data_IF_492426497147
#
_entry.id   IF_492426497147
#
_cell.length_a   1.000
_cell.length_b   1.000
_cell.length_c   1.000
_cell.angle_alpha   90.00
_cell.angle_beta   90.00
_cell.angle_gamma   90.00
#
_symmetry.space_group_name_H-M   'P 1'
#
loop_
_entity.id
_entity.type
_entity.pdbx_description
1 polymer ?
#
# COMPACT_ATOMS: atom_id res chain seq x y z
N UNK A 1 14.01 11.36 1.11
CA UNK A 1 13.23 9.78 0.58
C UNK A 1 12.19 9.88 -0.92
N UNK A 2 12.02 8.61 -1.50
CA UNK A 2 11.80 8.51 -2.14
C UNK A 2 10.21 7.32 -1.46
N UNK A 3 9.04 7.85 -1.91
CA UNK A 3 7.74 7.95 -2.10
C UNK A 3 7.46 7.02 -3.09
N UNK A 4 7.30 5.25 -3.14
CA UNK A 4 6.65 4.53 -4.61
C UNK A 4 5.19 4.40 -4.30
N UNK A 5 4.57 4.80 -5.07
CA UNK A 5 3.15 4.66 -4.78
C UNK A 5 2.33 4.33 -6.45
N UNK A 6 1.88 3.16 -5.56
CA UNK A 6 0.91 2.33 -6.82
C UNK A 6 -0.40 2.79 -7.07
N UNK A 7 -0.82 2.35 -8.33
CA UNK A 7 -1.92 2.96 -9.03
C UNK A 7 -1.49 4.47 -9.72
N UNK A 8 -0.13 4.37 -9.95
CA UNK A 8 0.23 5.79 -10.32
C UNK A 8 -0.29 6.41 -11.34
N UNK A 9 -1.58 5.95 -12.30
CA UNK A 9 -2.32 6.35 -12.95
C UNK A 9 -3.37 7.81 -12.24
N UNK A 10 -3.28 7.55 -11.32
CA UNK A 10 -4.45 8.30 -9.82
C UNK A 10 -3.73 9.19 -9.03
N UNK A 11 -2.99 9.57 -8.78
CA UNK A 11 -1.68 10.13 -7.88
C UNK A 11 -1.78 11.15 -7.50
N UNK A 12 -1.96 11.89 -8.98
CA UNK A 12 -1.91 13.58 -9.34
C UNK A 12 -2.99 14.03 -9.91
N UNK A 13 -3.44 15.59 -9.72
CA UNK A 13 -4.19 16.17 -10.57
C UNK A 13 -4.79 15.20 -11.90
N UNK A 14 -5.89 14.81 -12.11
CA UNK A 14 -5.21 14.61 -13.65
C UNK A 14 -6.59 14.21 -14.46
N UNK A 15 -7.14 14.47 -15.18
CA UNK A 15 -8.40 14.18 -16.29
C UNK A 15 -7.96 12.72 -16.58
N UNK A 16 -7.41 12.18 -16.54
CA UNK A 16 -6.87 10.54 -17.19
C UNK A 16 -6.79 9.53 -16.00
N UNK A 17 -7.59 9.54 -14.72
CA UNK A 17 -7.94 8.55 -14.24
C UNK A 17 -8.88 7.86 -14.65
N UNK A 18 -8.47 5.99 -14.65
CA UNK A 18 -9.58 5.11 -15.17
C UNK A 18 -11.38 5.49 -14.71
N UNK A 19 -11.20 6.21 -13.87
CA UNK A 19 -12.85 6.50 -13.26
C UNK A 19 -13.06 7.70 -13.78
N UNK A 20 -13.88 8.00 -14.65
CA UNK A 20 -14.17 9.03 -15.77
C UNK A 20 -15.22 9.73 -14.65
N UNK A 21 -14.85 9.68 -13.73
CA UNK A 21 -16.06 10.26 -12.37
C UNK A 21 -15.60 11.83 -12.04
N UNK A 22 -17.12 12.33 -12.11
CA UNK A 22 -17.02 13.59 -11.48
C UNK A 22 -16.41 14.11 -10.27
N UNK A 23 -16.39 12.40 -8.93
CA UNK A 23 -15.53 12.75 -7.79
C UNK A 23 -14.16 12.52 -7.93
N UNK A 24 -13.45 12.56 -9.03
CA UNK A 24 -12.00 11.79 -8.62
C UNK A 24 -11.18 13.08 -9.48
N UNK A 25 -10.59 13.65 -8.69
CA UNK A 25 -9.84 14.43 -9.24
C UNK A 25 -8.08 13.83 -8.51
N UNK A 26 -7.78 12.71 -8.71
CA UNK A 26 -7.18 12.12 -8.08
C UNK A 26 -6.91 12.14 -6.61
N UNK A 27 -5.62 11.85 -6.46
CA UNK A 27 -5.19 11.62 -4.76
C UNK A 27 -4.41 12.97 -4.42
N UNK A 28 -4.19 14.16 -5.53
CA UNK A 28 -3.44 15.52 -5.12
C UNK A 28 -2.71 15.11 -3.94
N UNK A 29 -1.37 14.20 -4.45
CA UNK A 29 -0.41 13.50 -3.57
C UNK A 29 0.80 15.00 -3.14
N UNK A 30 0.87 15.75 -4.44
CA UNK A 30 1.90 16.77 -4.90
C UNK A 30 1.09 17.83 -4.31
N UNK A 31 -0.29 18.40 -4.08
CA UNK A 31 -0.53 19.46 -3.04
C UNK A 31 -0.61 19.31 -1.80
N UNK A 32 -0.36 17.85 -0.75
CA UNK A 32 -0.58 17.49 0.07
C UNK A 32 0.71 17.41 0.78
N UNK A 33 1.70 17.04 0.01
CA UNK A 33 3.26 17.00 0.00
C UNK A 33 3.66 18.68 -0.32
N UNK A 34 3.72 19.40 -1.03
CA UNK A 34 3.58 20.60 -1.18
C UNK A 34 3.84 21.56 -0.14
N UNK A 35 2.23 21.40 0.68
CA UNK A 35 1.84 21.88 1.84
C UNK A 35 2.56 21.22 3.04
N UNK A 36 3.14 20.21 3.58
CA UNK A 36 3.59 19.69 4.84
C UNK A 36 4.78 19.85 4.42
N UNK A 37 5.48 19.93 3.20
CA UNK A 37 7.11 20.41 3.36
C UNK A 37 7.20 22.38 3.19
N UNK A 38 6.08 22.52 3.07
CA UNK A 38 6.16 24.02 2.95
C UNK A 38 6.16 24.97 4.30
N UNK A 39 5.73 24.02 5.77
CA UNK A 39 5.26 24.21 6.84
C UNK A 39 6.01 23.57 7.83
N UNK A 40 6.74 22.58 6.76
CA UNK A 40 8.17 22.08 7.73
C UNK A 40 7.62 20.86 8.67
N UNK A 41 7.50 20.41 8.33
CA UNK A 41 6.80 19.11 9.11
C UNK A 41 7.42 17.85 8.47
N UNK A 42 7.75 17.74 6.92
CA UNK A 42 8.42 16.70 6.51
C UNK A 42 9.53 17.43 5.66
N UNK A 43 10.67 16.62 5.81
CA UNK A 43 11.45 16.87 4.59
C UNK A 43 10.81 16.88 2.86
N UNK A 44 11.49 17.44 1.86
CA UNK A 44 11.59 17.67 0.69
C UNK A 44 11.22 15.75 0.34
N UNK A 45 10.66 15.07 -0.51
CA UNK A 45 10.72 13.98 -1.44
C UNK A 45 10.31 13.74 -2.62
N UNK A 46 10.87 13.03 -2.84
CA UNK A 46 10.65 12.21 -4.22
C UNK A 46 9.23 10.91 -4.49
N UNK A 47 8.14 11.63 -5.14
CA UNK A 47 7.31 10.70 -5.81
C UNK A 47 7.56 10.03 -6.53
N UNK A 48 7.05 8.40 -6.74
CA UNK A 48 7.71 7.99 -8.01
C UNK A 48 6.13 6.73 -8.12
N UNK A 49 5.34 7.35 -8.88
CA UNK A 49 4.16 6.88 -9.26
C UNK A 49 4.21 5.18 -10.03
N UNK A 50 3.81 4.32 -9.42
CA UNK A 50 3.84 3.42 -10.27
C UNK A 50 2.80 2.40 -10.73
N UNK A 51 2.11 2.61 -11.86
CA UNK A 51 1.40 1.75 -13.17
C UNK A 51 1.08 0.83 -12.64
N UNK A 52 -0.05 0.17 -12.95
CA UNK A 52 -0.75 -1.01 -12.79
C UNK A 52 -0.70 -1.17 -14.33
N UNK A 53 -1.08 -2.41 -14.46
CA UNK A 53 -0.91 -2.99 -16.55
C UNK A 53 -2.72 -3.10 -16.26
N UNK A 54 -3.19 -2.63 -15.59
CA UNK A 54 -5.10 -2.32 -15.76
C UNK A 54 -5.93 -3.65 -15.69
N UNK A 55 -6.14 -4.27 -16.42
CA UNK A 55 -6.97 -5.67 -16.04
C UNK A 55 -6.12 -6.19 -15.25
N UNK A 56 -4.97 -6.95 -15.77
CA UNK A 56 -3.93 -7.80 -14.44
C UNK A 56 -4.02 -6.75 -12.93
N UNK A 57 -4.05 -5.94 -12.86
CA UNK A 57 -4.17 -5.24 -11.50
C UNK A 57 -4.10 -6.13 -10.32
N UNK A 58 -5.31 -6.71 -10.04
CA UNK A 58 -5.44 -8.04 -9.34
C UNK A 58 -4.59 -8.96 -8.93
N UNK A 59 -4.23 -9.14 -10.12
CA UNK A 59 -2.91 -10.65 -10.28
C UNK A 59 -1.82 -10.27 -9.81
N UNK A 60 -1.41 -8.99 -10.35
CA UNK A 60 -0.24 -8.23 -9.87
C UNK A 60 -0.36 -7.95 -8.62
N UNK A 61 -1.48 -7.21 -7.77
CA UNK A 61 -0.98 -6.72 -6.49
C UNK A 61 -1.40 -8.01 -5.34
N UNK A 62 -2.52 -9.55 -5.93
CA UNK A 62 -2.61 -9.97 -5.00
C UNK A 62 -1.20 -10.83 -4.68
N UNK A 63 -0.69 -10.68 -3.37
CA UNK A 63 0.51 -11.79 -2.68
C UNK A 63 0.37 -13.04 -3.36
N UNK A 64 1.63 -13.46 -3.73
CA UNK A 64 1.72 -14.77 -4.40
C UNK A 64 1.71 -15.70 -3.37
N UNK A 65 2.18 -15.27 -1.78
CA UNK A 65 2.15 -15.88 -0.65
C UNK A 65 1.02 -15.64 0.41
N UNK A 66 0.82 -17.00 1.17
CA UNK A 66 1.20 -18.31 0.72
C UNK A 66 0.37 -18.92 -0.36
N UNK A 67 1.08 -19.36 -1.22
CA UNK A 67 0.75 -20.14 -2.52
C UNK A 67 -0.41 -21.16 -2.28
N UNK A 68 -0.15 -22.09 -2.04
CA UNK A 68 -1.42 -23.35 -1.72
C UNK A 68 -2.28 -22.76 -1.34
N UNK A 69 -2.66 -21.94 -0.58
CA UNK A 69 -3.97 -21.47 0.30
C UNK A 69 -4.78 -20.48 -0.43
N UNK A 70 -3.88 -20.06 -1.42
CA UNK A 70 -3.95 -19.04 -2.40
C UNK A 70 -4.92 -19.68 -3.54
N UNK A 71 -4.10 -20.95 -4.28
CA UNK A 71 -4.61 -21.26 -5.48
C UNK A 71 -5.73 -22.62 -5.04
N UNK A 72 -5.71 -22.73 -3.78
CA UNK A 72 -6.96 -23.42 -2.99
C UNK A 72 -8.11 -22.57 -3.00
N UNK A 73 -8.05 -21.19 -2.56
CA UNK A 73 -9.10 -20.33 -2.38
C UNK A 73 -9.60 -19.32 -4.26
N UNK A 74 -8.53 -19.24 -4.89
CA UNK A 74 -9.13 -18.85 -6.01
C UNK A 74 -10.36 -19.66 -6.88
N UNK A 75 -10.05 -21.02 -6.16
CA UNK A 75 -11.23 -22.01 -7.17
C UNK A 75 -12.47 -21.76 -6.35
N UNK A 76 -12.87 -21.14 -5.64
CA UNK A 76 -14.08 -20.43 -4.79
C UNK A 76 -14.34 -19.58 -5.17
N UNK A 77 -13.39 -18.58 -5.83
CA UNK A 77 -13.89 -17.09 -6.32
C UNK A 77 -14.85 -17.11 -7.47
N UNK A 78 -15.28 -15.38 -7.75
CA UNK A 78 -15.71 -15.30 -8.98
C UNK A 78 -15.21 -15.69 -9.76
N UNK A 79 -16.29 -16.12 -11.17
CA UNK A 79 -15.66 -16.84 -12.71
C UNK A 79 -14.48 -15.84 -12.84
N UNK A 80 -14.70 -14.73 -12.72
CA UNK A 80 -13.58 -13.65 -13.91
C UNK A 80 -12.26 -13.93 -12.81
N UNK A 81 -12.21 -14.18 -11.85
CA UNK A 81 -10.61 -13.89 -10.99
C UNK A 81 -10.07 -15.68 -11.30
N UNK A 82 -11.38 -16.70 -11.06
CA UNK A 82 -10.68 -17.66 -11.97
C UNK A 82 -10.20 -17.97 -13.46
N UNK A 83 -10.83 -17.09 -14.28
CA UNK A 83 -10.20 -17.03 -15.60
C UNK A 83 -9.21 -16.27 -16.13
N UNK A 84 -9.23 -14.98 -14.98
CA UNK A 84 -7.93 -14.36 -14.97
C UNK A 84 -6.63 -14.99 -14.12
N UNK A 85 -6.76 -15.77 -13.20
CA UNK A 85 -5.67 -16.51 -12.97
C UNK A 85 -5.35 -17.76 -13.73
N UNK A 86 -6.07 -18.61 -14.29
CA UNK A 86 -5.87 -19.43 -15.16
C UNK A 86 -4.99 -18.59 -16.44
N UNK A 87 -5.33 -17.73 -17.24
CA UNK A 87 -4.70 -16.58 -18.36
C UNK A 87 -3.16 -16.14 -17.73
N UNK A 88 -2.76 -15.37 -16.06
CA UNK A 88 -2.23 -14.47 -15.82
C UNK A 88 -1.05 -14.99 -15.19
N UNK A 89 -2.08 -15.71 -13.77
CA UNK A 89 -1.02 -16.06 -12.80
C UNK A 89 -1.57 -15.00 -11.73
N UNK A 90 -0.40 -15.65 -10.59
CA UNK A 90 -0.51 -14.29 -9.16
C UNK A 90 1.35 -13.74 -9.80
N UNK A 91 1.45 -12.45 -10.18
CA UNK A 91 2.81 -12.23 -10.40
C UNK A 91 3.66 -10.87 -9.48
N UNK A 92 2.60 -10.54 -8.56
CA UNK A 92 3.19 -10.08 -7.71
C UNK A 92 4.59 -10.07 -7.07
N UNK A 93 5.45 -11.30 -7.29
CA UNK A 93 6.47 -11.60 -6.49
C UNK A 93 7.65 -10.87 -8.10
N UNK A 94 7.19 -11.16 -9.41
CA UNK A 94 8.03 -10.37 -10.74
C UNK A 94 7.53 -8.86 -10.84
N UNK A 95 6.48 -8.40 -10.54
CA UNK A 95 6.14 -7.24 -10.25
C UNK A 95 7.12 -6.63 -8.85
N UNK A 96 7.56 -6.84 -7.92
CA UNK A 96 8.05 -5.89 -6.86
C UNK A 96 9.61 -6.64 -7.36
N UNK A 97 9.71 -7.81 -7.71
CA UNK A 97 11.24 -7.81 -8.50
C UNK A 97 11.63 -6.73 -9.50
N UNK A 98 10.68 -6.29 -10.00
CA UNK A 98 10.63 -5.08 -10.86
C UNK A 98 11.10 -3.84 -10.29
N UNK A 99 10.20 -3.51 -9.18
CA UNK A 99 10.31 -2.49 -8.50
C UNK A 99 11.74 -2.34 -7.73
N UNK A 100 12.60 -3.61 -6.93
CA UNK A 100 13.33 -3.51 -6.40
C UNK A 100 14.32 -3.47 -7.55
N UNK A 101 14.53 -4.37 -8.22
CA UNK A 101 15.88 -4.56 -9.10
C UNK A 101 16.33 -3.54 -10.77
N UNK A 102 14.94 -3.17 -10.84
CA UNK A 102 14.99 -2.53 -12.31
C UNK A 102 14.30 -0.86 -11.56
N UNK A 103 13.29 -0.81 -11.13
CA UNK A 103 12.75 0.45 -11.03
C UNK A 103 13.65 1.29 -9.97
N UNK A 104 13.66 0.83 -8.88
CA UNK A 104 14.11 1.71 -8.04
C UNK A 104 15.46 2.00 -7.85
N UNK A 105 16.72 1.25 -8.70
CA UNK A 105 18.08 1.67 -9.10
C UNK A 105 17.94 2.22 -10.11
N UNK A 106 17.17 2.60 -10.71
CA UNK A 106 16.99 3.56 -12.15
C UNK A 106 16.84 5.01 -11.58
N UNK A 107 15.71 4.72 -10.45
CA UNK A 107 15.63 6.25 -10.07
C UNK A 107 17.15 6.86 -8.59
N UNK A 108 17.79 6.18 -8.11
CA UNK A 108 18.34 6.07 -7.23
C UNK A 108 19.99 7.02 -7.90
N UNK A 109 19.95 6.14 -9.27
CA UNK A 109 21.01 6.35 -10.45
C UNK A 109 20.98 7.93 -10.89
N UNK A 110 19.74 8.03 -11.65
CA UNK A 110 19.09 9.09 -12.50
C UNK A 110 18.80 10.49 -11.51
N UNK A 111 18.58 10.26 -10.25
CA UNK A 111 17.86 11.09 -9.57
C UNK A 111 18.58 11.55 -7.87
N UNK A 112 18.67 12.73 -7.57
CA UNK A 112 19.09 13.35 -6.12
C UNK A 112 18.58 12.30 -4.96
N UNK A 113 18.63 10.75 -5.06
CA UNK A 113 17.60 10.30 -3.80
C UNK A 113 18.60 10.30 -2.52
N UNK A 114 17.94 10.15 -1.18
CA UNK A 114 18.65 9.59 -0.47
C UNK A 114 18.26 7.92 -0.30
N UNK A 115 19.34 7.13 -0.76
CA UNK A 115 19.47 5.96 -0.92
C UNK A 115 19.03 5.07 1.08
N UNK A 116 18.72 3.76 0.61
CA UNK A 116 18.78 2.97 1.95
C UNK A 116 17.05 3.31 2.51
N UNK A 117 16.79 1.87 3.46
CA UNK A 117 15.88 1.61 3.11
C UNK A 117 14.53 2.72 4.27
N UNK A 118 15.39 3.55 4.96
CA UNK A 118 14.70 4.42 6.19
C UNK A 118 14.52 5.59 5.43
N UNK A 119 14.80 5.51 3.84
CA UNK A 119 14.33 6.80 3.45
C UNK A 119 13.51 6.67 1.79
N UNK A 120 13.20 4.83 1.87
CA UNK A 120 12.04 4.29 0.88
C UNK A 120 11.27 3.76 1.46
N UNK A 121 9.97 4.89 1.20
CA UNK A 121 8.13 4.41 1.33
C UNK A 121 7.66 3.62 0.23
N UNK A 122 6.88 3.25 1.19
CA UNK A 122 5.90 2.61 -0.23
C UNK A 122 4.20 3.32 0.65
N UNK A 123 3.19 3.30 -1.04
CA UNK A 123 1.89 4.05 -0.43
C UNK A 123 0.64 3.36 -1.44
N UNK A 124 -0.28 2.94 -1.26
CA UNK A 124 -1.21 2.66 -2.01
C UNK A 124 -2.30 2.28 -1.56
N UNK A 125 -3.42 1.93 -2.04
CA UNK A 125 -5.28 1.78 -1.32
C UNK A 125 -5.33 0.47 -2.04
N UNK A 126 -6.45 -0.04 -0.93
CA UNK A 126 -6.99 -1.60 -1.72
C UNK A 126 -5.84 -2.38 -1.74
N UNK A 127 -5.58 -3.05 -3.10
CA UNK A 127 -5.12 -3.97 -3.37
C UNK A 127 -3.69 -3.30 -3.53
N UNK A 128 -3.65 -1.68 -3.86
CA UNK A 128 -1.95 -1.18 -3.72
C UNK A 128 -1.71 -0.98 -2.07
N UNK A 129 -2.94 -1.16 -1.12
CA UNK A 129 -2.11 -1.03 0.20
C UNK A 129 -1.56 -2.68 0.21
N UNK A 130 -2.45 -4.00 -0.06
CA UNK A 130 -2.40 -4.88 -0.25
C UNK A 130 -0.86 -5.45 -0.70
N UNK A 131 -0.22 -4.78 -1.67
CA UNK A 131 0.81 -4.97 -2.29
C UNK A 131 1.95 -3.98 -2.13
N UNK A 132 1.82 -3.24 -1.05
CA UNK A 132 2.81 -2.25 -0.29
C UNK A 132 2.98 -3.44 0.89
N UNK A 133 1.74 -3.94 1.80
CA UNK A 133 2.05 -4.85 2.98
C UNK A 133 2.91 -6.01 2.69
N UNK A 134 2.69 -6.34 1.56
CA UNK A 134 3.88 -7.62 1.19
C UNK A 134 4.88 -6.87 0.50
N UNK A 135 4.77 -6.01 0.30
CA UNK A 135 6.68 -5.60 -0.30
C UNK A 135 7.35 -5.20 0.60
N UNK A 136 6.77 -4.32 1.73
CA UNK A 136 7.74 -3.72 3.00
C UNK A 136 7.84 -5.87 3.54
N UNK A 137 6.54 -6.63 3.65
CA UNK A 137 7.26 -8.04 4.29
C UNK A 137 8.66 -8.76 3.53
N UNK A 138 8.69 -8.88 2.47
CA UNK A 138 9.45 -9.96 1.44
C UNK A 138 10.39 -9.11 0.74
N UNK A 139 10.61 -7.18 1.29
CA UNK A 139 11.71 -6.67 0.68
C UNK A 139 11.97 -5.50 2.18
N UNK A 140 12.20 -6.53 3.16
CA UNK A 140 12.62 -5.66 4.64
C UNK A 140 13.68 -4.37 4.69
N UNK A 141 14.95 -5.17 4.11
CA UNK A 141 16.06 -4.31 3.48
C UNK A 141 15.96 -3.17 2.19
N UNK A 142 15.10 -3.32 2.19
CA UNK A 142 14.85 -2.23 1.25
C UNK A 142 14.10 -0.93 1.34
N UNK A 143 12.68 -1.61 1.75
CA UNK A 143 11.41 -0.98 2.31
C UNK A 143 10.91 -0.58 4.00
N UNK A 144 11.49 0.83 4.20
CA UNK A 144 11.56 1.04 5.55
C UNK A 144 9.86 1.33 6.20
N UNK A 145 9.32 2.10 5.21
CA UNK A 145 7.72 2.59 5.76
C UNK A 145 6.90 2.15 4.80
N UNK A 146 5.29 1.90 4.82
CA UNK A 146 4.85 1.41 4.09
C UNK A 146 3.53 2.27 4.74
N UNK A 147 2.62 2.73 3.98
CA UNK A 147 1.30 3.12 4.37
C UNK A 147 -0.01 2.66 3.30
N UNK A 148 -0.56 1.95 3.63
CA UNK A 148 -1.89 0.60 3.27
C UNK A 148 -3.05 1.77 3.56
N UNK A 149 -3.45 2.33 2.62
CA UNK A 149 -4.74 2.54 3.01
C UNK A 149 -6.19 2.23 2.14
N UNK A 150 -6.99 1.69 3.26
CA UNK A 150 -8.03 0.98 2.50
C UNK A 150 -8.09 -0.75 2.47
N UNK A 151 -7.21 -1.17 3.09
CA UNK A 151 -6.46 -2.37 2.56
C UNK A 151 -7.16 -3.84 2.40
N UNK A 152 -7.02 -3.93 0.45
CA UNK A 152 -8.35 -5.10 0.48
C UNK A 152 -8.11 -6.35 1.41
N UNK A 153 -8.04 -6.44 2.89
CA UNK A 153 -7.47 -7.58 3.30
C UNK A 153 -8.91 -8.44 3.20
N UNK A 154 -10.22 -8.61 2.59
CA UNK A 154 -10.97 -9.26 2.30
C UNK A 154 -10.52 -10.07 1.04
N UNK A 155 -9.41 -9.88 0.39
CA UNK A 155 -9.05 -10.95 -1.05
C UNK A 155 -9.04 -12.17 -0.58
N UNK A 156 -9.50 -12.79 -1.49
CA UNK A 156 -9.22 -14.68 -1.03
C UNK A 156 -9.39 -15.00 0.56
N UNK A 157 -10.42 -14.14 0.67
CA UNK A 157 -11.23 -14.48 2.70
C UNK A 157 -9.84 -14.19 3.33
N UNK A 158 -8.49 -13.06 2.63
CA UNK A 158 -8.03 -12.91 4.18
C UNK A 158 -6.80 -13.82 4.20
N UNK A 159 -6.79 -14.66 3.15
CA UNK A 159 -5.79 -15.40 3.49
C UNK A 159 -3.95 -14.66 3.15
N UNK A 160 -3.93 -13.47 3.29
CA UNK A 160 -2.42 -12.66 3.68
C UNK A 160 -2.61 -12.30 4.64
N UNK A 161 -3.50 -12.48 5.76
CA UNK A 161 -2.99 -12.28 6.92
C UNK A 161 -2.29 -13.27 7.80
N UNK A 162 -2.64 -14.44 7.53
CA UNK A 162 -2.13 -15.80 8.15
C UNK A 162 -0.67 -15.16 7.44
N UNK A 163 -0.13 -15.30 6.49
CA UNK A 163 1.09 -14.78 6.04
C UNK A 163 1.87 -13.70 6.84
N UNK A 164 1.09 -12.79 7.44
CA UNK A 164 2.09 -11.53 7.89
C UNK A 164 2.12 -12.02 9.34
N UNK A 165 1.90 -12.72 9.96
CA UNK A 165 2.28 -13.72 11.28
C UNK A 165 3.74 -13.69 11.38
N UNK A 166 3.65 -14.39 10.27
CA UNK A 166 5.36 -14.85 10.66
C UNK A 166 6.75 -13.66 9.78
N UNK A 167 6.06 -13.18 8.66
CA UNK A 167 7.09 -12.15 7.75
C UNK A 167 6.47 -10.39 7.91
N UNK A 168 5.96 -10.38 9.27
CA UNK A 168 6.39 -9.03 9.44
C UNK A 168 7.78 -8.70 10.09
N UNK A 169 8.45 -7.34 9.39
CA UNK A 169 9.36 -7.15 9.39
C UNK A 169 9.45 -6.60 10.59
N UNK A 170 11.41 -5.97 11.32
CA UNK A 170 11.43 -5.92 12.66
C UNK A 170 10.57 -4.32 12.63
N UNK A 171 9.91 -4.11 14.04
CA UNK A 171 9.76 -3.02 14.58
C UNK A 171 10.73 -2.11 15.20
N UNK A 172 11.65 -2.18 15.34
CA UNK A 172 12.84 -1.57 15.69
C UNK A 172 13.50 -0.44 14.40
N UNK A 173 12.99 -1.03 13.07
CA UNK A 173 13.55 -0.38 11.99
C UNK A 173 12.54 -0.13 10.99
N UNK A 174 11.30 -0.57 11.50
CA UNK A 174 10.33 -0.33 9.86
C UNK A 174 9.24 0.59 10.36
N UNK A 175 8.47 1.59 9.80
CA UNK A 175 6.91 2.39 10.53
C UNK A 175 5.99 1.44 9.63
N UNK A 176 4.72 1.22 10.04
CA UNK A 176 3.77 0.87 9.40
C UNK A 176 2.72 1.58 9.51
N UNK A 177 1.61 1.75 8.56
CA UNK A 177 0.82 2.71 8.85
C UNK A 177 -0.84 1.95 8.00
N UNK A 178 -2.02 1.93 8.58
CA UNK A 178 -3.05 1.31 7.94
C UNK A 178 -4.49 1.97 8.29
N UNK A 179 -5.42 2.26 7.52
CA UNK A 179 -6.61 3.04 7.52
C UNK A 179 -7.51 2.28 7.21
N UNK A 180 -8.80 2.43 7.32
CA UNK A 180 -10.17 2.17 6.67
C UNK A 180 -11.32 3.37 7.04
N UNK A 181 -12.08 3.28 5.91
CA UNK A 181 -12.94 3.64 6.34
C UNK A 181 -14.09 3.10 6.89
N UNK A 182 -16.09 3.66 6.66
CA UNK A 182 -16.94 2.33 7.12
C UNK A 182 -18.12 2.54 6.66
N UNK A 183 -18.03 3.19 5.06
CA UNK A 183 -18.88 2.68 4.38
C UNK A 183 -18.53 2.40 3.17
N UNK A 184 -19.50 2.00 2.22
CA UNK A 184 -19.56 0.91 1.19
C UNK A 184 -18.53 -0.07 1.73
N UNK A 185 -17.28 0.02 0.38
CA UNK A 185 -16.57 -1.72 0.72
C UNK A 185 -15.90 -1.66 2.09
N UNK A 186 -15.78 -0.11 2.70
CA UNK A 186 -14.54 -0.58 3.80
C UNK A 186 -15.38 -0.51 4.59
N UNK A 187 -16.51 -0.84 4.91
CA UNK A 187 -17.70 -1.04 5.55
C UNK A 187 -17.46 -3.08 6.22
N UNK A 188 -16.64 -3.61 5.73
CA UNK A 188 -16.10 -4.85 5.54
C UNK A 188 -15.24 -5.45 6.29
N UNK A 189 -13.92 -3.85 6.28
CA UNK A 189 -12.57 -3.76 6.62
C UNK A 189 -12.54 -4.00 8.56
N UNK A 190 -12.81 -3.61 9.08
CA UNK A 190 -12.63 -3.24 10.18
C UNK A 190 -12.42 -4.86 10.94
N UNK A 191 -13.00 -5.86 10.13
CA UNK A 191 -12.77 -7.50 11.51
C UNK A 191 -11.42 -7.87 11.28
N UNK A 192 -11.13 -7.47 10.09
CA UNK A 192 -10.15 -7.68 9.18
C UNK A 192 -8.64 -7.23 9.55
N UNK A 193 -8.68 -5.59 9.63
CA UNK A 193 -8.27 -5.09 10.38
C UNK A 193 -7.90 -5.25 12.04
N UNK A 194 -9.05 -5.13 12.67
CA UNK A 194 -8.49 -5.78 13.79
C UNK A 194 -7.68 -7.43 14.36
N UNK A 195 -7.85 -7.94 13.27
CA UNK A 195 -6.99 -9.41 13.37
C UNK A 195 -5.67 -8.63 12.89
N UNK A 196 -5.04 -7.83 11.73
CA UNK A 196 -3.69 -7.48 11.50
C UNK A 196 -3.00 -6.38 12.43
N UNK A 197 -4.21 -5.56 13.16
CA UNK A 197 -4.03 -4.68 14.94
C UNK A 197 -3.38 -5.98 15.94
N UNK A 198 -3.65 -7.18 16.29
CA UNK A 198 -3.29 -8.09 16.80
C UNK A 198 -1.88 -8.65 16.56
N UNK A 199 -1.61 -8.83 15.32
CA UNK A 199 -0.45 -9.29 15.04
C UNK A 199 0.56 -8.40 14.83
N UNK A 200 0.10 -7.14 14.50
CA UNK A 200 1.14 -5.97 14.98
C UNK A 200 1.90 -5.90 16.52
N UNK A 201 1.34 -5.81 17.58
CA UNK A 201 0.74 -6.12 18.59
C UNK A 201 2.06 -7.36 19.50
N UNK A 202 1.38 -8.68 19.15
CA UNK A 202 2.02 -9.89 18.83
C UNK A 202 3.56 -9.78 18.20
N UNK A 203 3.86 -9.15 17.19
CA UNK A 203 5.25 -9.06 16.71
C UNK A 203 6.05 -7.75 17.26
N UNK A 204 5.26 -6.74 18.37
CA UNK A 204 6.09 -6.33 19.34
C UNK A 204 6.06 -4.76 18.33
N UNK A 205 5.57 -4.35 17.37
CA UNK A 205 4.90 -2.75 17.54
C UNK A 205 4.44 -2.40 18.31
N UNK A 206 4.16 -0.80 18.09
CA UNK A 206 3.91 0.10 19.63
C UNK A 206 2.80 0.58 18.51
N UNK A 207 1.27 0.72 18.66
CA UNK A 207 0.41 2.17 18.21
C UNK A 207 1.32 2.99 18.54
N UNK A 208 1.20 4.12 17.45
CA UNK A 208 1.61 5.79 17.66
C UNK A 208 2.90 5.39 17.35
N UNK A 209 3.98 4.61 17.68
CA UNK A 209 5.19 4.72 17.60
C UNK A 209 6.02 4.29 16.42
N UNK A 210 5.74 2.72 15.94
CA UNK A 210 6.06 2.11 14.74
C UNK A 210 5.16 1.93 13.76
N UNK A 211 3.82 2.02 14.32
CA UNK A 211 2.96 1.31 13.61
C UNK A 211 1.66 2.10 13.73
N UNK A 212 1.01 2.70 13.40
CA UNK A 212 -0.08 3.29 13.60
C UNK A 212 -1.45 2.98 12.19
N UNK A 213 -2.57 2.39 13.37
CA UNK A 213 -4.26 2.35 12.83
C UNK A 213 -5.31 3.19 12.25
N UNK A 214 -5.44 3.78 11.62
CA UNK A 214 -6.66 4.55 11.51
C UNK A 214 -8.24 4.59 11.04
N UNK A 215 -9.33 4.65 11.99
CA UNK A 215 -10.56 4.50 11.50
C UNK A 215 -11.18 6.17 10.76
N UNK A 216 -11.83 6.04 9.60
CA UNK A 216 -12.52 7.17 9.86
C UNK A 216 -14.10 6.81 9.57
N UNK A 217 -14.96 7.04 10.75
CA UNK A 217 -16.20 7.15 10.21
C UNK A 217 -16.87 7.51 8.83
N UNK A 218 -18.11 7.00 8.76
CA UNK A 218 -18.68 7.48 7.31
C UNK A 218 -17.64 8.28 5.84
N UNK A 219 -16.37 7.47 5.88
CA UNK A 219 -15.60 7.73 4.99
C UNK A 219 -15.75 6.26 4.31
N UNK A 220 -15.57 6.28 2.87
CA UNK A 220 -15.54 5.11 1.51
C UNK A 220 -14.55 4.91 0.57
N UNK A 221 -14.19 4.34 0.45
CA UNK A 221 -13.47 3.62 -0.55
C UNK A 221 -13.31 3.83 -1.68
N UNK A 222 -12.50 5.30 -1.95
CA UNK A 222 -12.35 5.62 -3.52
C UNK A 222 -11.31 6.78 -2.60
N UNK A 223 -10.39 8.13 -3.66
CA UNK A 223 -9.35 8.74 -3.75
C UNK A 223 -10.09 10.10 -3.35
N UNK A 224 -11.50 10.36 -3.17
CA UNK A 224 -11.54 11.54 -2.48
C UNK A 224 -11.48 11.30 -1.02
N UNK A 225 -11.69 10.32 -0.11
CA UNK A 225 -11.65 10.15 0.92
C UNK A 225 -10.10 9.76 0.92
N UNK A 226 -9.13 9.08 0.40
CA UNK A 226 -7.44 8.90 0.77
C UNK A 226 -6.88 10.25 1.00
N UNK A 227 -7.53 10.83 -0.42
CA UNK A 227 -6.47 12.26 -0.36
C UNK A 227 -6.32 12.77 0.96
N UNK A 228 -7.73 12.73 1.59
CA UNK A 228 -7.68 13.71 2.72
C UNK A 228 -6.74 12.82 3.92
N UNK A 229 -6.73 11.63 3.77
CA UNK A 229 -6.12 10.39 4.70
C UNK A 229 -4.53 10.45 4.59
N UNK A 230 -4.06 11.01 3.27
CA UNK A 230 -2.74 10.97 3.00
C UNK A 230 -2.38 11.93 3.90
N UNK A 231 -2.11 12.44 4.02
CA UNK A 231 -1.60 13.51 5.25
C UNK A 231 -0.86 12.71 6.78
N UNK A 232 -1.60 11.76 7.18
CA UNK A 232 -1.53 10.97 8.24
C UNK A 232 -0.48 10.22 8.25
N UNK A 233 0.00 9.10 7.33
CA UNK A 233 1.04 8.58 7.00
C UNK A 233 2.16 9.28 7.06
N UNK A 234 2.59 10.59 6.11
CA UNK A 234 3.47 11.40 5.99
C UNK A 234 4.07 12.17 7.64
N UNK A 235 2.65 12.44 7.90
CA UNK A 235 3.44 13.24 9.37
C UNK A 235 3.44 12.19 10.65
N UNK A 236 3.30 10.81 10.62
CA UNK A 236 3.73 9.99 10.94
C UNK A 236 5.15 9.14 10.49
N UNK A 237 5.36 9.29 9.74
CA UNK A 237 6.54 8.83 9.37
C UNK A 237 7.63 10.26 9.64
N UNK A 238 7.32 11.15 9.53
CA UNK A 238 8.59 12.53 9.55
C UNK A 238 8.83 11.77 11.29
N UNK A 239 8.21 11.18 12.38
CA UNK A 239 8.67 10.85 13.47
C UNK A 239 9.76 9.86 13.53
N UNK A 240 10.90 10.00 14.28
CA UNK A 240 11.99 9.51 13.95
C UNK A 240 12.00 7.67 14.83
N UNK A 241 12.02 6.62 14.06
CA UNK A 241 12.40 5.90 15.14
C UNK A 241 13.28 5.57 15.63
#
# INVERSE_FOLDING_TARGET
PVLYMFDGQNIFHGKKGWINDQYSHGWQVDETLDSLINIGIIPPMMVVGVFNTGAKRFFEYMPAKPKKEIENRILNQAKWVQEGYLKHGISSDQFLKFLVEELKPYIDKHYKTKIGRRNTYLAGSSMGGLISAYAICEYPNVFGKAACFSTHWPALGGVFIDYLKNNLPNPKTHQIYFDFGTIGLDSLYEPFQVKVDSLMIQKGYRNGENWLTKKFEGEDHNEKFWRKRFQFPMKFFSQTL
#
